data_IF_611270721142
#
_entry.id   IF_611270721142
#
_cell.length_a   1.000
_cell.length_b   1.000
_cell.length_c   1.000
_cell.angle_alpha   90.00
_cell.angle_beta   90.00
_cell.angle_gamma   90.00
#
_symmetry.space_group_name_H-M   'P 1'
#
loop_
_entity.id
_entity.type
_entity.pdbx_description
1 polymer ?
#
# COMPACT_ATOMS: atom_id res chain seq x y z
N UNK A 1 -19.11 -2.44 14.47
CA UNK A 1 -18.23 -1.89 12.91
C UNK A 1 -16.85 -2.22 13.53
N UNK A 2 -15.90 -2.55 13.45
CA UNK A 2 -14.54 -2.26 13.34
C UNK A 2 -13.57 -1.41 12.27
N UNK A 3 -12.86 -0.34 12.92
CA UNK A 3 -12.10 0.06 12.15
C UNK A 3 -10.41 0.04 11.63
N UNK A 4 -10.46 -0.03 10.82
CA UNK A 4 -9.20 -0.55 9.99
C UNK A 4 -8.53 1.13 9.27
N UNK A 5 -7.06 0.72 8.89
CA UNK A 5 -6.62 1.60 8.36
C UNK A 5 -5.83 1.73 6.79
N UNK A 6 -6.00 2.51 5.84
CA UNK A 6 -5.44 2.31 4.84
C UNK A 6 -4.32 3.49 4.69
N UNK A 7 -3.06 3.12 4.54
CA UNK A 7 -1.84 4.37 4.04
C UNK A 7 -1.46 4.19 2.54
N UNK A 8 -1.40 5.49 2.34
CA UNK A 8 -0.60 5.89 0.96
C UNK A 8 -0.02 6.85 0.67
N UNK A 9 0.53 7.86 -0.66
CA UNK A 9 0.94 8.48 -0.49
C UNK A 9 -0.28 9.90 -0.67
N UNK A 10 0.52 11.01 0.07
CA UNK A 10 -0.37 11.98 0.17
C UNK A 10 -0.08 12.77 -1.55
N UNK A 11 -1.62 13.16 -2.18
CA UNK A 11 -1.87 13.25 -3.26
C UNK A 11 -1.34 14.85 -3.98
N UNK A 12 -1.22 15.73 -2.62
CA UNK A 12 -1.02 17.04 -3.24
C UNK A 12 0.82 17.40 -2.88
N UNK A 13 1.40 16.40 -2.52
CA UNK A 13 3.04 16.35 -2.10
C UNK A 13 3.87 16.22 -3.08
N UNK A 14 4.10 17.74 -3.12
CA UNK A 14 4.90 18.75 -4.54
C UNK A 14 6.85 18.36 -3.83
N UNK A 15 6.98 18.50 -5.11
CA UNK A 15 8.43 18.13 -5.31
C UNK A 15 8.96 16.50 -4.51
N UNK A 16 8.01 16.07 -4.38
CA UNK A 16 8.43 14.71 -4.18
C UNK A 16 8.86 13.76 -5.42
N UNK A 17 10.04 13.05 -5.21
CA UNK A 17 10.39 12.00 -5.93
C UNK A 17 9.15 11.04 -6.58
N UNK A 18 9.71 11.06 -8.29
CA UNK A 18 8.64 10.14 -8.60
C UNK A 18 9.66 9.02 -9.77
N UNK A 19 9.93 8.19 -9.57
CA UNK A 19 10.39 7.46 -10.62
C UNK A 19 9.32 6.65 -11.71
N UNK A 20 9.99 5.66 -12.13
CA UNK A 20 9.67 4.93 -13.37
C UNK A 20 10.86 3.70 -14.08
N UNK A 21 10.05 3.12 -14.36
CA UNK A 21 11.09 1.38 -14.95
C UNK A 21 11.93 1.95 -15.94
N UNK A 22 12.91 1.76 -16.11
CA UNK A 22 14.01 1.76 -16.78
C UNK A 22 13.92 0.73 -18.13
N UNK A 23 12.71 -0.49 -17.95
CA UNK A 23 12.52 -1.44 -18.75
C UNK A 23 11.95 -0.66 -20.03
N UNK A 24 12.16 -1.46 -21.41
CA UNK A 24 11.87 -0.99 -22.97
C UNK A 24 10.30 -1.12 -22.25
N UNK A 25 9.63 -1.80 -22.24
CA UNK A 25 8.49 -1.78 -22.26
C UNK A 25 7.29 -1.57 -21.29
N UNK A 26 7.58 -0.68 -20.33
CA UNK A 26 7.95 0.17 -19.11
C UNK A 26 6.37 -0.23 -18.27
N UNK A 27 5.34 0.67 -18.04
CA UNK A 27 4.85 0.19 -17.02
C UNK A 27 3.97 -0.85 -17.31
N UNK A 28 3.53 -1.27 -18.45
CA UNK A 28 2.97 -2.48 -18.93
C UNK A 28 3.30 -3.94 -18.44
N UNK A 29 4.99 -3.39 -18.10
CA UNK A 29 5.70 -4.57 -18.25
C UNK A 29 5.73 -5.20 -16.59
N UNK A 30 5.91 -3.37 -15.82
CA UNK A 30 6.31 -4.24 -14.19
C UNK A 30 4.99 -3.98 -13.77
N UNK A 31 3.88 -3.72 -13.97
CA UNK A 31 2.57 -3.43 -13.40
C UNK A 31 2.21 -4.57 -12.63
N UNK A 32 2.33 -5.95 -13.10
CA UNK A 32 1.84 -6.70 -12.53
C UNK A 32 2.71 -7.03 -10.90
N UNK A 33 3.82 -7.24 -10.95
CA UNK A 33 4.81 -6.69 -9.86
C UNK A 33 4.71 -5.88 -8.87
N UNK A 34 4.11 -5.07 -9.14
CA UNK A 34 3.75 -3.38 -8.29
C UNK A 34 2.39 -3.73 -7.44
N UNK A 35 1.58 -4.80 -7.65
CA UNK A 35 0.77 -5.22 -6.52
C UNK A 35 1.07 -5.35 -5.12
N UNK A 36 0.20 -5.33 -4.45
CA UNK A 36 0.21 -5.52 -2.94
C UNK A 36 0.06 -6.88 -2.96
N UNK A 37 -0.74 -7.53 -4.13
CA UNK A 37 -1.40 -9.05 -3.98
C UNK A 37 -0.51 -9.72 -4.54
N UNK A 38 0.58 -8.98 -5.66
CA UNK A 38 1.42 -9.84 -6.43
C UNK A 38 2.46 -11.20 -6.02
N UNK A 39 2.16 -12.27 -6.07
CA UNK A 39 2.98 -13.61 -5.53
C UNK A 39 4.26 -13.11 -5.98
N UNK A 40 4.92 -12.75 -7.19
CA UNK A 40 6.03 -12.54 -7.64
C UNK A 40 6.86 -11.49 -7.27
N UNK A 41 7.79 -10.55 -7.39
CA UNK A 41 9.05 -10.28 -7.09
C UNK A 41 9.40 -9.49 -8.80
N UNK A 42 9.59 -8.38 -8.71
CA UNK A 42 10.22 -7.88 -10.13
C UNK A 42 11.67 -8.66 -10.22
N UNK A 43 11.37 -8.98 -11.97
CA UNK A 43 12.99 -9.52 -12.23
C UNK A 43 14.14 -9.35 -11.80
N UNK A 44 15.61 -9.22 -11.59
CA UNK A 44 16.46 -8.15 -11.33
C UNK A 44 16.85 -7.76 -11.98
N UNK A 45 16.85 -7.61 -13.17
CA UNK A 45 17.10 -6.95 -14.11
C UNK A 45 16.33 -5.37 -14.26
N UNK A 46 15.33 -5.21 -13.45
CA UNK A 46 14.75 -4.26 -13.63
C UNK A 46 14.87 -3.36 -12.89
N UNK A 47 15.17 -2.02 -13.37
CA UNK A 47 15.68 -0.94 -12.22
C UNK A 47 14.57 0.50 -12.78
N UNK A 48 14.92 1.29 -11.78
CA UNK A 48 14.15 2.53 -12.13
C UNK A 48 14.73 3.58 -11.81
N UNK A 49 14.67 4.52 -12.41
CA UNK A 49 15.09 6.01 -12.24
C UNK A 49 14.20 7.23 -12.31
N UNK A 50 14.65 8.39 -11.54
CA UNK A 50 14.16 9.38 -11.24
C UNK A 50 13.82 10.38 -11.84
N UNK A 51 12.82 10.60 -12.52
CA UNK A 51 11.65 11.40 -13.36
C UNK A 51 11.33 12.91 -13.13
N UNK A 52 10.98 13.09 -11.63
CA UNK A 52 10.42 14.14 -11.03
C UNK A 52 10.72 14.26 -9.76
N UNK A 53 11.08 15.34 -9.01
CA UNK A 53 10.97 15.78 -7.69
C UNK A 53 12.65 15.54 -7.39
N UNK A 54 12.81 15.76 -6.21
CA UNK A 54 14.15 16.03 -5.84
C UNK A 54 13.70 15.69 -4.22
N UNK A 55 12.52 16.11 -3.44
CA UNK A 55 12.80 15.33 -2.07
C UNK A 55 12.58 14.05 -2.26
N UNK A 56 12.90 13.43 -1.35
CA UNK A 56 12.84 11.94 -0.67
C UNK A 56 12.12 11.97 0.35
N UNK A 57 11.31 11.15 0.57
CA UNK A 57 10.24 10.37 1.50
C UNK A 57 9.98 9.42 1.79
N UNK A 58 9.32 8.98 3.09
CA UNK A 58 9.29 7.52 3.50
C UNK A 58 8.02 6.56 2.28
N UNK A 59 7.37 7.78 1.23
CA UNK A 59 6.49 7.26 0.17
C UNK A 59 7.25 7.50 -0.79
N UNK A 60 7.22 6.68 -2.00
CA UNK A 60 7.88 7.41 -3.41
C UNK A 60 6.82 7.21 -4.13
N UNK A 61 6.75 7.23 -5.65
CA UNK A 61 5.58 6.75 -6.52
C UNK A 61 6.00 6.89 -7.56
N UNK A 62 5.32 5.61 -8.33
CA UNK A 62 5.43 5.50 -9.96
C UNK A 62 4.96 6.05 -10.45
N UNK A 63 5.89 7.18 -11.31
CA UNK A 63 5.05 8.70 -12.38
C UNK A 63 4.27 7.98 -12.81
N UNK A 64 3.80 7.35 -13.39
CA UNK A 64 2.81 6.53 -14.51
C UNK A 64 1.39 6.11 -13.66
N UNK A 65 1.22 5.57 -12.30
CA UNK A 65 0.69 5.61 -11.15
C UNK A 65 0.10 5.66 -9.92
N UNK A 66 -0.48 6.39 -9.48
CA UNK A 66 -0.31 7.10 -8.25
C UNK A 66 -0.75 6.14 -7.18
N UNK A 67 -1.37 5.28 -7.53
CA UNK A 67 -1.49 3.82 -6.54
C UNK A 67 -0.41 2.51 -7.03
N UNK A 68 0.74 3.25 -7.25
CA UNK A 68 2.26 2.31 -7.23
C UNK A 68 2.80 2.62 -6.07
N UNK A 69 2.79 2.71 -5.04
CA UNK A 69 4.26 3.27 -3.94
C UNK A 69 4.99 2.25 -3.48
N UNK A 70 6.44 3.00 -3.45
CA UNK A 70 7.75 2.33 -2.43
C UNK A 70 7.27 2.62 -1.31
N UNK A 71 8.48 2.29 -0.57
CA UNK A 71 8.61 2.62 0.64
C UNK A 71 10.29 2.50 1.29
N UNK A 72 10.28 3.81 2.02
CA UNK A 72 11.86 3.83 2.72
C UNK A 72 11.94 2.53 3.50
N UNK A 73 13.52 2.50 3.61
CA UNK A 73 14.07 1.12 5.03
C UNK A 73 12.97 1.71 6.28
N UNK A 74 13.36 3.09 6.35
CA UNK A 74 12.64 4.18 7.44
C UNK A 74 11.08 3.09 7.86
N UNK A 75 9.97 3.31 7.06
CA UNK A 75 8.79 2.38 6.97
C UNK A 75 9.12 1.42 7.15
N UNK A 76 9.93 0.68 6.64
CA UNK A 76 9.49 -0.79 6.16
C UNK A 76 9.94 -1.07 7.63
N UNK A 77 11.26 -1.16 8.44
CA UNK A 77 11.18 -0.97 9.58
C UNK A 77 10.06 -0.85 10.94
N UNK A 78 9.83 -0.05 10.83
CA UNK A 78 8.67 0.21 11.34
C UNK A 78 7.39 -0.76 11.18
N UNK A 79 6.95 -1.27 9.95
CA UNK A 79 6.44 -2.28 9.49
C UNK A 79 6.48 -3.37 10.33
N UNK A 80 8.03 -3.93 10.22
CA UNK A 80 9.08 -5.00 10.59
C UNK A 80 8.48 -5.18 11.84
N UNK A 81 7.91 -4.49 13.03
CA UNK A 81 7.76 -4.35 14.67
C UNK A 81 6.35 -5.09 14.56
N UNK A 82 5.52 -5.11 13.49
CA UNK A 82 4.31 -5.79 14.09
C UNK A 82 4.04 -7.04 12.69
N UNK A 83 4.64 -7.28 11.25
CA UNK A 83 4.85 -8.45 10.52
C UNK A 83 6.02 -8.29 10.24
N UNK A 84 6.56 -9.74 9.87
CA UNK A 84 7.47 -9.99 9.09
C UNK A 84 7.88 -9.22 7.91
N UNK A 85 8.25 -8.42 7.31
CA UNK A 85 8.32 -7.65 6.18
C UNK A 85 9.23 -8.47 4.99
N UNK A 86 9.99 -9.31 5.72
CA UNK A 86 10.79 -10.23 4.49
C UNK A 86 10.10 -11.15 3.78
N UNK A 87 9.02 -11.29 4.44
CA UNK A 87 7.94 -12.26 3.68
C UNK A 87 7.39 -11.34 2.75
N UNK A 88 6.90 -9.78 2.75
CA UNK A 88 6.38 -9.36 1.95
C UNK A 88 6.55 -7.89 1.25
N UNK A 89 8.00 -7.56 1.93
CA UNK A 89 8.84 -6.80 1.15
C UNK A 89 9.67 -7.26 0.16
N UNK A 90 10.60 -6.05 -0.37
CA UNK A 90 12.08 -6.93 -1.41
C UNK A 90 12.04 -5.35 -1.69
N UNK A 91 13.44 -5.03 -1.76
CA UNK A 91 14.28 -3.92 -2.30
C UNK A 91 14.48 -3.76 -4.05
N UNK A 92 13.77 -1.99 -4.52
CA UNK A 92 13.96 -2.23 -5.51
C UNK A 92 15.37 -1.58 -5.80
N UNK A 93 15.75 -1.68 -6.95
CA UNK A 93 17.15 -0.97 -8.18
C UNK A 93 16.42 0.61 -7.88
N UNK A 94 16.80 1.57 -7.61
CA UNK A 94 16.98 2.83 -8.32
C UNK A 94 17.92 3.77 -8.90
N UNK A 95 18.37 3.78 -10.04
CA UNK A 95 19.49 4.31 -10.77
C UNK A 95 20.08 5.74 -9.59
N UNK A 96 21.20 5.43 -9.77
CA UNK A 96 22.38 7.52 -9.28
C UNK A 96 21.39 7.56 -8.02
N UNK A 97 21.01 6.22 -6.53
CA UNK A 97 21.21 6.86 -5.46
C UNK A 97 21.14 5.85 -4.35
N UNK A 98 21.81 6.42 -3.59
CA UNK A 98 22.69 5.12 -2.43
C UNK A 98 21.04 4.77 -1.29
N UNK A 99 19.99 4.91 -1.59
CA UNK A 99 18.89 5.60 -0.56
C UNK A 99 18.17 3.70 -1.38
N UNK A 100 18.06 3.10 -0.17
CA UNK A 100 16.97 1.76 -0.49
C UNK A 100 15.88 2.05 -0.37
N UNK A 101 14.75 1.97 -1.56
CA UNK A 101 13.43 1.71 -1.15
C UNK A 101 12.54 0.44 -1.49
N UNK A 102 11.68 -0.27 -1.10
CA UNK A 102 10.83 -1.20 -0.93
C UNK A 102 9.89 -1.39 -1.69
N UNK A 103 9.55 -2.70 -2.97
CA UNK A 103 8.48 -2.92 -3.26
C UNK A 103 7.43 -3.71 -2.16
N UNK A 104 6.08 -3.55 -1.90
CA UNK A 104 5.20 -4.66 -1.21
C UNK A 104 4.35 -5.30 -1.98
N UNK A 105 4.80 -6.52 -1.46
CA UNK A 105 3.79 -7.89 -2.27
C UNK A 105 3.54 -8.64 -1.16
N UNK A 106 2.80 -9.77 -1.70
CA UNK A 106 2.09 -10.85 -1.77
C UNK A 106 1.61 -10.83 -0.13
N UNK A 107 0.88 -9.49 0.19
CA UNK A 107 -0.41 -9.43 1.17
C UNK A 107 -1.16 -9.83 1.48
N UNK A 108 -1.48 -10.54 2.23
CA UNK A 108 -3.16 -11.56 2.72
C UNK A 108 -3.99 -10.44 1.97
N UNK A 109 -4.71 -11.29 1.42
CA UNK A 109 -5.68 -10.67 0.74
C UNK A 109 -7.07 -10.76 1.62
N UNK A 110 -7.76 -9.85 2.11
CA UNK A 110 -9.03 -10.33 2.48
C UNK A 110 -10.10 -9.91 1.55
N UNK A 111 -11.24 -10.30 1.60
CA UNK A 111 -12.04 -10.11 0.53
C UNK A 111 -13.30 -8.91 0.88
N UNK A 112 -14.00 -8.05 -0.39
CA UNK A 112 -14.99 -6.65 0.14
C UNK A 112 -16.37 -7.73 0.24
N UNK A 113 -16.74 -7.90 1.48
CA UNK A 113 -18.20 -8.23 1.75
C UNK A 113 -19.31 -7.65 1.31
N UNK A 114 -19.41 -6.41 0.69
CA UNK A 114 -19.98 -5.79 -0.27
C UNK A 114 -19.50 -4.90 -1.12
N UNK A 115 -19.08 -5.38 -2.14
CA UNK A 115 -18.59 -4.44 -3.64
C UNK A 115 -20.02 -3.01 -3.73
N UNK A 116 -21.18 -3.45 -3.47
CA UNK A 116 -22.24 -2.35 -3.47
C UNK A 116 -22.38 -1.20 -2.52
N UNK A 117 -21.89 -1.88 -1.29
CA UNK A 117 -21.79 -1.04 -0.10
C UNK A 117 -20.72 -0.30 -0.06
N UNK A 118 -19.68 -0.66 -0.79
CA UNK A 118 -18.50 0.43 -1.02
C UNK A 118 -18.71 1.23 -2.50
N UNK A 119 -19.66 1.08 -2.89
CA UNK A 119 -20.14 2.23 -4.35
C UNK A 119 -21.75 2.97 -4.14
N UNK A 120 -22.29 2.64 -2.88
CA UNK A 120 -23.73 3.27 -3.20
C UNK A 120 -23.44 4.71 -2.78
N UNK A 121 -22.50 5.46 -2.30
CA UNK A 121 -22.14 6.76 -1.76
C UNK A 121 -20.83 7.15 -2.38
N UNK A 122 -20.57 7.92 -3.28
CA UNK A 122 -19.42 8.66 -3.69
C UNK A 122 -18.21 9.31 -2.65
N UNK A 123 -16.94 8.43 -2.67
CA UNK A 123 -16.29 8.89 -1.80
C UNK A 123 -16.70 8.25 -0.17
N UNK A 124 -17.27 7.17 0.23
CA UNK A 124 -17.23 5.86 1.21
C UNK A 124 -16.08 5.32 1.53
N UNK A 125 -15.62 5.03 2.28
CA UNK A 125 -15.04 4.40 2.74
C UNK A 125 -15.43 2.92 2.80
N UNK A 126 -14.02 2.13 1.89
CA UNK A 126 -14.18 0.55 1.87
C UNK A 126 -15.30 -0.02 2.80
N UNK A 127 -16.07 -0.75 3.00
CA UNK A 127 -16.25 -2.05 3.45
C UNK A 127 -15.75 -3.21 2.93
N UNK A 128 -15.54 -4.46 4.15
CA UNK A 128 -14.60 -5.88 3.93
C UNK A 128 -15.31 -6.70 5.05
N UNK A 129 -14.69 -7.90 4.88
CA UNK A 129 -15.35 -9.11 5.61
C UNK A 129 -14.20 -9.13 7.36
N UNK A 130 -14.73 -8.49 8.61
CA UNK A 130 -14.02 -9.07 9.71
C UNK A 130 -13.95 -10.95 9.59
N UNK A 131 -12.80 -10.83 9.77
CA UNK A 131 -12.58 -12.53 10.23
C UNK A 131 -11.95 -12.38 12.07
N UNK A 132 -11.61 -12.85 12.42
CA UNK A 132 -11.60 -13.66 13.96
C UNK A 132 -9.56 -13.47 13.61
N UNK A 133 -8.82 -13.07 14.14
CA UNK A 133 -7.72 -13.34 13.99
C UNK A 133 -6.57 -12.54 12.71
N UNK A 134 -7.48 -11.11 12.23
CA UNK A 134 -7.15 -10.69 11.04
C UNK A 134 -5.71 -10.55 11.08
N UNK A 135 -4.71 -10.14 10.44
CA UNK A 135 -3.62 -9.91 10.18
C UNK A 135 -3.38 -8.27 10.30
N UNK A 136 -2.14 -7.94 10.81
CA UNK A 136 -1.91 -6.31 11.26
C UNK A 136 -1.93 -5.74 10.04
N UNK A 137 -1.36 -6.55 8.70
CA UNK A 137 -1.03 -5.68 7.31
C UNK A 137 -1.81 -6.75 6.67
N UNK A 138 -2.78 -6.58 5.55
CA UNK A 138 -3.02 -7.10 4.68
C UNK A 138 -3.59 -5.66 3.67
N UNK A 139 -4.02 -6.95 2.63
CA UNK A 139 -4.73 -5.72 1.37
C UNK A 139 -6.43 -6.29 1.21
N UNK A 140 -6.91 -5.20 -0.02
CA UNK A 140 -8.34 -5.79 -0.16
C UNK A 140 -8.34 -6.32 -1.61
N UNK A 141 -9.17 -7.38 -1.40
CA UNK A 141 -8.95 -8.21 -3.19
C UNK A 141 -9.43 -6.93 -4.20
N UNK A 142 -9.35 -7.18 -5.25
CA UNK A 142 -9.36 -6.26 -6.21
C UNK A 142 -8.81 -4.85 -6.21
N UNK A 143 -8.15 -4.97 -5.26
CA UNK A 143 -7.28 -3.35 -5.13
C UNK A 143 -6.24 -3.41 -4.69
N UNK A 144 -5.29 -2.01 -4.92
CA UNK A 144 -3.94 -1.53 -4.00
C UNK A 144 -3.78 -1.17 -3.18
N UNK A 145 -5.06 -1.17 -2.11
CA UNK A 145 -5.19 -1.02 -0.66
C UNK A 145 -4.57 -1.33 0.25
N UNK A 146 -3.54 -1.36 0.91
CA UNK A 146 -2.75 -1.36 2.34
C UNK A 146 -3.46 -1.07 3.02
N UNK A 147 -4.11 -2.21 4.21
CA UNK A 147 -4.73 -1.73 5.26
C UNK A 147 -4.04 -2.57 6.65
N UNK A 148 -4.39 -1.73 7.44
CA UNK A 148 -3.60 -2.11 9.07
C UNK A 148 -4.23 -2.20 9.97
N UNK A 149 -3.74 -2.45 11.02
CA UNK A 149 -5.11 -2.27 12.36
C UNK A 149 -4.12 -0.79 12.98
N UNK A 150 -4.76 -0.69 14.05
CA UNK A 150 -4.85 0.40 14.76
C UNK A 150 -3.34 0.58 15.61
N UNK A 151 -2.93 -0.23 15.79
CA UNK A 151 -1.56 -0.38 16.84
C UNK A 151 -0.47 0.42 15.63
N UNK A 152 -0.66 -0.34 14.50
CA UNK A 152 0.50 0.41 13.14
C UNK A 152 -0.08 1.53 12.53
N UNK A 153 -1.32 1.94 12.72
CA UNK A 153 -1.44 3.52 12.37
C UNK A 153 -1.22 4.58 13.41
N UNK A 154 -1.39 4.32 14.73
CA UNK A 154 -0.70 4.55 15.55
C UNK A 154 0.66 4.68 15.62
N UNK A 155 1.63 3.25 15.18
CA UNK A 155 3.21 3.48 15.16
C UNK A 155 3.48 4.72 13.99
N UNK A 156 3.06 4.42 12.88
CA UNK A 156 3.11 5.32 11.86
C UNK A 156 2.64 7.06 11.76
N UNK A 157 1.80 7.34 12.44
CA UNK A 157 1.54 8.62 12.87
C UNK A 157 2.80 8.76 13.67
N UNK A 158 3.22 8.14 14.87
CA UNK A 158 3.81 8.45 16.20
C UNK A 158 5.21 8.59 15.56
N UNK A 159 6.01 7.81 14.38
CA UNK A 159 7.25 7.71 13.73
C UNK A 159 7.30 9.26 12.69
N UNK A 160 6.25 10.09 13.00
CA UNK A 160 6.19 10.89 11.76
C UNK A 160 6.68 10.76 10.44
N UNK A 161 5.86 9.66 10.29
CA UNK A 161 6.88 9.18 8.82
C UNK A 161 6.16 10.39 7.44
N UNK A 162 7.63 10.43 6.93
CA UNK A 162 6.89 11.64 5.75
C UNK A 162 6.22 11.24 4.36
N UNK A 163 5.06 11.43 4.10
CA UNK A 163 4.60 12.10 2.37
C UNK A 163 3.67 10.96 2.67
N UNK A 164 2.78 10.16 4.11
CA UNK A 164 1.76 9.05 4.24
C UNK A 164 0.51 10.42 4.21
N UNK A 165 -0.27 9.44 3.99
CA UNK A 165 -1.86 9.89 4.18
C UNK A 165 -2.42 8.33 4.85
N UNK A 166 -3.06 8.68 5.86
CA UNK A 166 -3.82 7.68 6.49
C UNK A 166 -5.48 7.60 6.12
N UNK A 167 -6.36 6.85 6.12
CA UNK A 167 -7.72 7.26 5.88
C UNK A 167 -8.20 5.19 6.52
N UNK A 168 -9.34 5.92 6.98
CA UNK A 168 -10.24 4.69 7.46
C UNK A 168 -10.53 3.96 6.32
N UNK A 169 -11.02 2.90 6.83
CA UNK A 169 -11.53 1.32 6.22
C UNK A 169 -12.18 1.02 7.05
N UNK A 170 -13.79 0.15 6.82
CA UNK A 170 -14.41 -0.28 8.11
C UNK A 170 -14.58 -1.96 7.38
N UNK A 171 -14.87 -2.54 8.85
CA UNK A 171 -14.73 -3.85 8.93
C UNK A 171 -16.32 -3.99 9.36
N UNK A 172 -16.71 -5.28 8.47
CA UNK A 172 -18.13 -5.20 8.99
C UNK A 172 -18.51 -6.79 9.58
N UNK A 173 -19.05 -7.43 10.92
CA UNK A 173 -19.11 -8.84 10.67
C UNK A 173 -20.68 -8.83 10.08
N UNK A 174 -20.76 -10.49 10.24
CA UNK A 174 -21.65 -11.21 9.81
C UNK A 174 -22.78 -10.56 10.10
N UNK A 175 -23.20 -9.96 11.71
CA UNK A 175 -24.38 -9.77 11.73
C UNK A 175 -24.49 -8.13 11.34
N UNK A 176 -23.89 -7.42 11.28
CA UNK A 176 -23.62 -6.00 10.75
C UNK A 176 -23.99 -6.10 9.88
N UNK A 177 -23.45 -6.88 8.51
CA UNK A 177 -23.68 -6.94 7.75
C UNK A 177 -25.62 -7.41 7.34
N UNK A 178 -25.65 -7.97 7.76
CA UNK A 178 -27.07 -8.84 7.51
C UNK A 178 -28.03 -8.09 8.18
N UNK A 179 -27.42 -6.48 9.11
CA UNK A 179 -28.86 -5.99 9.77
C UNK A 179 -28.76 -4.46 8.84
N UNK A 180 -27.93 -4.59 8.01
CA UNK A 180 -27.29 -3.73 6.91
C UNK A 180 -28.34 -4.05 5.14
N UNK A 181 -28.79 -5.26 5.27
CA UNK A 181 -29.55 -5.18 4.26
C UNK A 181 -28.08 -6.16 2.68
N UNK A 182 -27.54 -6.93 3.28
CA UNK A 182 -26.38 -7.32 2.65
C UNK A 182 -26.09 -8.68 2.23
#
# INVERSE_FOLDING_TARGET
METKYSFRMKSDARGVVKIKTTHPHGYSYVRPYLLSTSKERLPEDVSFRVVKGKRWTDIVVYNESEGRNFYSQRFIDLLNRFVDMSRFSYPIKIENTDLTYYAIYNLPECTFLNRKASFLKPGTTPCFDLHENMPNLFSLEGTNLRVCSHEVKDAIEKAKLTNVYISEVFGLTNEESNALGF
#
